data_IF_057848626330
#
_entry.id   IF_057848626330
#
_cell.length_a   1.000
_cell.length_b   1.000
_cell.length_c   1.000
_cell.angle_alpha   90.00
_cell.angle_beta   90.00
_cell.angle_gamma   90.00
#
_symmetry.space_group_name_H-M   'P 1'
#
loop_
_entity.id
_entity.type
_entity.pdbx_description
1 polymer ?
#
# COMPACT_ATOMS: atom_id res chain seq x y z
N UNK A 1 -4.97 -29.18 -32.85
CA UNK A 1 -6.07 -27.99 -33.11
C UNK A 1 -6.33 -27.17 -34.17
N UNK A 2 -5.02 -27.46 -35.21
CA UNK A 2 -5.93 -26.43 -36.37
C UNK A 2 -6.40 -26.79 -37.09
N UNK A 3 -7.26 -28.23 -37.30
CA UNK A 3 -8.25 -28.57 -37.80
C UNK A 3 -9.93 -27.93 -37.11
N UNK A 4 -9.79 -27.90 -36.29
CA UNK A 4 -11.48 -28.07 -35.77
C UNK A 4 -11.49 -26.14 -35.68
N UNK A 5 -10.08 -25.30 -35.53
CA UNK A 5 -10.63 -23.97 -35.80
C UNK A 5 -10.98 -23.20 -36.96
N UNK A 6 -10.38 -23.89 -38.02
CA UNK A 6 -11.01 -23.93 -39.64
C UNK A 6 -11.71 -24.13 -39.66
N UNK A 7 -12.54 -25.21 -39.12
CA UNK A 7 -14.19 -25.46 -39.53
C UNK A 7 -15.25 -24.10 -39.49
N UNK A 8 -15.19 -23.40 -38.45
CA UNK A 8 -15.97 -22.42 -38.70
C UNK A 8 -15.77 -21.43 -39.63
N UNK A 9 -14.77 -21.18 -40.35
CA UNK A 9 -14.13 -20.13 -41.36
C UNK A 9 -14.94 -20.81 -42.40
N UNK A 10 -14.60 -22.23 -42.78
CA UNK A 10 -14.93 -22.50 -43.99
C UNK A 10 -16.45 -22.68 -43.88
N UNK A 11 -17.25 -23.03 -43.22
CA UNK A 11 -18.55 -22.72 -42.73
C UNK A 11 -19.47 -21.41 -43.25
N UNK A 12 -18.04 -20.41 -42.65
CA UNK A 12 -18.86 -18.67 -42.50
C UNK A 12 -18.24 -18.98 -44.48
N UNK A 13 -17.36 -19.18 -44.92
CA UNK A 13 -17.58 -18.75 -46.18
C UNK A 13 -18.18 -19.45 -47.31
N UNK A 14 -18.75 -20.40 -46.78
CA UNK A 14 -20.13 -21.28 -47.68
C UNK A 14 -21.34 -20.47 -47.39
N UNK A 15 -21.73 -19.64 -45.73
CA UNK A 15 -23.03 -18.89 -45.61
C UNK A 15 -22.96 -17.94 -46.19
N UNK A 16 -21.39 -16.81 -46.40
CA UNK A 16 -21.25 -15.95 -47.34
C UNK A 16 -21.95 -15.95 -48.55
N UNK A 17 -21.48 -17.01 -49.35
CA UNK A 17 -22.01 -17.31 -50.86
C UNK A 17 -23.38 -17.94 -50.92
N UNK A 18 -24.40 -18.38 -49.49
CA UNK A 18 -25.54 -18.94 -49.95
C UNK A 18 -26.86 -18.06 -49.78
N UNK A 19 -27.83 -18.28 -50.36
CA UNK A 19 -29.26 -17.23 -50.79
C UNK A 19 -29.91 -17.66 -49.05
N UNK A 20 -29.97 -16.04 -48.72
CA UNK A 20 -30.49 -16.12 -46.87
C UNK A 20 -32.13 -17.18 -47.20
N UNK A 21 -32.49 -16.99 -48.61
CA UNK A 21 -34.19 -18.13 -48.78
C UNK A 21 -33.82 -19.47 -49.27
N UNK A 22 -32.34 -19.63 -49.36
CA UNK A 22 -31.98 -20.93 -49.50
C UNK A 22 -32.47 -22.16 -48.03
N UNK A 23 -32.60 -23.04 -48.69
CA UNK A 23 -33.55 -24.15 -47.41
C UNK A 23 -32.35 -24.59 -46.21
N UNK A 24 -31.27 -24.56 -47.08
CA UNK A 24 -29.78 -25.13 -46.29
C UNK A 24 -29.03 -23.51 -45.71
N UNK A 25 -29.55 -22.69 -45.66
CA UNK A 25 -29.56 -21.36 -44.99
C UNK A 25 -28.97 -21.66 -43.51
N UNK A 26 -30.23 -21.83 -42.91
CA UNK A 26 -30.75 -21.99 -41.36
C UNK A 26 -29.61 -23.53 -40.89
N UNK A 27 -29.58 -24.48 -41.94
CA UNK A 27 -28.64 -25.49 -41.17
C UNK A 27 -27.59 -24.75 -41.03
N UNK A 28 -26.78 -24.33 -42.50
CA UNK A 28 -25.21 -23.84 -42.35
C UNK A 28 -25.30 -22.66 -41.20
N UNK A 29 -26.19 -21.87 -40.50
CA UNK A 29 -26.11 -21.05 -39.70
C UNK A 29 -25.94 -21.77 -38.43
N UNK A 30 -27.17 -22.91 -38.13
CA UNK A 30 -26.90 -23.47 -36.28
C UNK A 30 -25.50 -24.53 -36.95
N UNK A 31 -24.93 -24.64 -37.49
CA UNK A 31 -23.98 -25.01 -38.11
C UNK A 31 -22.73 -24.52 -38.05
N UNK A 32 -22.49 -23.33 -37.64
CA UNK A 32 -21.67 -22.04 -37.80
C UNK A 32 -21.37 -21.97 -36.14
N UNK A 33 -22.80 -21.62 -35.29
CA UNK A 33 -22.78 -20.86 -34.29
C UNK A 33 -22.27 -22.55 -33.03
N UNK A 34 -22.81 -23.62 -33.70
CA UNK A 34 -22.42 -24.84 -32.63
C UNK A 34 -21.06 -25.09 -33.00
N UNK A 35 -20.30 -24.96 -34.24
CA UNK A 35 -18.67 -25.16 -34.43
C UNK A 35 -18.25 -24.26 -33.60
N UNK A 36 -18.25 -22.84 -33.53
CA UNK A 36 -18.03 -21.72 -32.59
C UNK A 36 -18.01 -21.98 -31.36
N UNK A 37 -19.02 -22.53 -31.00
CA UNK A 37 -19.23 -23.07 -29.16
C UNK A 37 -18.40 -24.53 -28.85
N UNK A 38 -18.06 -24.96 -29.83
CA UNK A 38 -17.21 -26.26 -29.86
C UNK A 38 -15.62 -25.73 -30.03
N UNK A 39 -15.35 -25.12 -30.53
CA UNK A 39 -14.00 -24.75 -30.85
C UNK A 39 -13.76 -23.20 -29.21
N UNK A 40 -14.61 -22.44 -29.12
CA UNK A 40 -14.63 -22.26 -27.54
C UNK A 40 -15.11 -22.74 -26.33
N UNK A 41 -15.43 -23.71 -26.55
CA UNK A 41 -14.98 -24.93 -25.36
C UNK A 41 -13.82 -25.64 -25.18
N UNK A 42 -13.27 -25.95 -27.03
CA UNK A 42 -11.67 -26.53 -26.72
C UNK A 42 -10.47 -25.27 -26.41
N UNK A 43 -10.84 -24.15 -26.60
CA UNK A 43 -9.99 -23.19 -26.40
C UNK A 43 -9.79 -23.11 -24.95
N UNK A 44 -10.74 -23.20 -23.87
CA UNK A 44 -10.84 -22.58 -22.65
C UNK A 44 -10.54 -23.89 -21.86
N UNK A 45 -10.76 -25.31 -22.23
CA UNK A 45 -10.05 -26.39 -21.95
C UNK A 45 -8.67 -26.34 -22.11
N UNK A 46 -8.38 -26.01 -22.97
CA UNK A 46 -6.96 -25.92 -22.83
C UNK A 46 -6.58 -25.10 -22.41
N UNK A 47 -6.91 -23.98 -22.11
CA UNK A 47 -6.44 -22.68 -20.90
C UNK A 47 -6.30 -23.27 -20.11
N UNK A 48 -7.60 -24.01 -19.23
CA UNK A 48 -7.57 -24.54 -17.78
C UNK A 48 -6.12 -26.24 -17.78
N UNK A 49 -6.66 -26.29 -18.77
CA UNK A 49 -4.90 -27.48 -18.53
C UNK A 49 -3.60 -26.68 -18.52
N UNK A 50 -3.32 -25.56 -19.73
CA UNK A 50 -1.87 -25.18 -19.20
C UNK A 50 -1.81 -24.31 -17.79
N UNK A 51 -3.21 -23.88 -17.41
CA UNK A 51 -2.72 -23.25 -15.73
C UNK A 51 -2.82 -24.54 -15.24
N UNK A 52 -3.93 -25.29 -14.91
CA UNK A 52 -3.68 -26.53 -14.08
C UNK A 52 -2.29 -27.14 -14.00
N UNK A 53 -1.33 -27.47 -15.37
CA UNK A 53 0.26 -27.56 -15.39
C UNK A 53 1.24 -26.73 -14.71
N UNK A 54 0.75 -25.65 -15.01
CA UNK A 54 1.67 -24.31 -14.18
C UNK A 54 1.72 -24.54 -12.78
N UNK A 55 0.38 -24.41 -12.75
CA UNK A 55 0.28 -24.32 -11.26
C UNK A 55 0.83 -25.69 -10.37
N UNK A 56 0.66 -26.82 -11.55
CA UNK A 56 1.42 -27.92 -10.48
C UNK A 56 3.03 -28.07 -10.72
N UNK A 57 3.34 -27.59 -11.52
CA UNK A 57 4.83 -27.17 -11.82
C UNK A 57 5.01 -26.34 -10.08
N UNK A 58 4.73 -24.80 -9.85
CA UNK A 58 4.79 -24.10 -8.95
C UNK A 58 4.56 -25.28 -7.82
N UNK A 59 3.75 -25.83 -7.42
CA UNK A 59 3.44 -26.30 -6.30
C UNK A 59 4.41 -27.09 -5.39
N UNK A 60 5.24 -27.41 -6.54
CA UNK A 60 6.42 -28.58 -6.53
C UNK A 60 7.69 -27.77 -6.72
N UNK A 61 7.92 -26.02 -7.43
CA UNK A 61 9.04 -25.36 -6.37
C UNK A 61 8.79 -24.51 -5.02
N UNK A 62 7.69 -24.13 -5.28
CA UNK A 62 7.18 -23.73 -3.59
C UNK A 62 7.15 -24.20 -1.99
N UNK A 63 8.01 -23.78 -1.32
CA UNK A 63 8.29 -24.41 0.08
C UNK A 63 7.91 -23.83 0.96
N UNK A 64 7.41 -24.31 2.11
CA UNK A 64 6.87 -23.15 3.42
C UNK A 64 7.80 -24.25 4.33
N UNK A 65 8.91 -23.14 5.01
CA UNK A 65 9.10 -23.58 5.92
C UNK A 65 8.16 -23.39 7.70
N UNK A 66 8.93 -24.25 8.27
CA UNK A 66 7.90 -24.35 9.49
C UNK A 66 7.14 -23.45 9.79
N UNK A 67 8.00 -22.43 9.90
CA UNK A 67 7.47 -21.12 10.31
C UNK A 67 6.06 -20.38 10.31
N UNK A 68 6.17 -20.44 8.52
CA UNK A 68 5.03 -20.13 7.73
C UNK A 68 4.04 -21.01 7.64
N UNK A 69 3.10 -20.52 7.92
CA UNK A 69 1.72 -21.82 7.87
C UNK A 69 1.43 -21.95 6.48
N UNK A 70 1.59 -23.24 6.33
CA UNK A 70 1.08 -23.76 4.65
C UNK A 70 -0.31 -23.44 3.88
N UNK A 71 -0.30 -22.83 2.48
CA UNK A 71 -1.80 -23.24 2.30
C UNK A 71 -1.83 -23.87 0.72
N UNK A 72 -2.67 -24.31 0.33
CA UNK A 72 -2.73 -25.11 -1.12
C UNK A 72 -2.26 -24.51 -2.07
N UNK A 73 -1.78 -24.78 -2.70
CA UNK A 73 -1.21 -23.47 -3.76
C UNK A 73 -2.54 -24.28 -4.97
N UNK A 74 -2.38 -25.92 -4.80
CA UNK A 74 -3.57 -26.27 -6.31
C UNK A 74 -4.66 -25.92 -5.94
N UNK A 75 -5.88 -25.54 -6.35
CA UNK A 75 -6.82 -25.03 -6.64
C UNK A 75 -7.38 -24.69 -7.72
N UNK A 76 -9.11 -24.95 -7.73
CA UNK A 76 -9.86 -24.98 -9.03
C UNK A 76 -10.16 -23.75 -9.72
N UNK A 77 -9.86 -22.84 -8.81
CA UNK A 77 -10.17 -21.18 -9.59
C UNK A 77 -9.04 -20.82 -9.35
N UNK A 78 -7.49 -21.25 -8.89
CA UNK A 78 -6.39 -20.72 -8.82
C UNK A 78 -5.32 -20.15 -10.38
N UNK A 79 -5.56 -19.32 -10.41
CA UNK A 79 -3.92 -19.23 -11.78
C UNK A 79 -3.09 -18.26 -11.59
N UNK A 80 -1.87 -18.73 -12.10
CA UNK A 80 -0.57 -17.72 -11.98
C UNK A 80 -0.75 -16.53 -13.10
N UNK A 81 -1.00 -15.36 -12.27
CA UNK A 81 -1.35 -14.08 -13.01
C UNK A 81 -0.14 -13.30 -13.54
N UNK A 82 0.95 -13.35 -12.43
CA UNK A 82 1.98 -12.78 -12.71
C UNK A 82 3.35 -13.13 -11.59
N UNK A 83 4.24 -13.81 -12.45
CA UNK A 83 5.50 -13.46 -11.42
C UNK A 83 6.90 -12.83 -11.95
N UNK A 84 7.96 -12.74 -10.96
CA UNK A 84 8.84 -12.25 -10.95
C UNK A 84 9.78 -11.88 -9.83
N UNK A 85 11.46 -11.53 -10.16
CA UNK A 85 12.25 -11.57 -9.51
C UNK A 85 12.28 -9.71 -9.35
N UNK A 86 11.73 -9.18 -7.87
CA UNK A 86 12.34 -8.06 -7.16
C UNK A 86 13.31 -7.66 -6.58
N UNK A 87 13.58 -6.68 -6.34
CA UNK A 87 14.81 -5.86 -5.33
C UNK A 87 13.47 -5.30 -4.26
N UNK A 88 13.78 -6.25 -2.73
CA UNK A 88 13.16 -5.51 -1.58
C UNK A 88 14.26 -4.80 -0.99
N UNK A 89 14.09 -3.27 -0.75
CA UNK A 89 14.53 -2.57 -0.01
C UNK A 89 14.19 -2.54 1.61
N UNK A 90 15.26 -3.04 2.27
CA UNK A 90 14.77 -2.63 3.72
C UNK A 90 16.21 -2.46 4.86
N UNK A 91 15.11 -1.52 5.61
CA UNK A 91 16.13 -0.58 6.20
C UNK A 91 16.44 -1.08 7.62
N UNK A 92 17.95 -0.59 8.06
CA UNK A 92 18.50 -1.06 9.24
C UNK A 92 17.65 0.32 10.04
N UNK A 93 17.38 0.00 11.24
CA UNK A 93 17.04 1.02 12.39
C UNK A 93 18.23 1.17 13.24
N UNK A 94 18.51 2.15 13.71
CA UNK A 94 19.16 2.94 14.12
C UNK A 94 19.79 2.35 15.40
N UNK A 95 20.21 0.85 15.80
CA UNK A 95 21.25 0.44 16.70
C UNK A 95 22.31 0.36 16.52
N UNK A 96 23.56 0.83 17.32
CA UNK A 96 24.55 0.64 17.36
C UNK A 96 25.42 1.57 16.60
N UNK A 97 25.62 2.60 17.77
CA UNK A 97 27.53 2.73 17.16
C UNK A 97 27.73 2.84 15.88
N UNK A 98 27.83 4.42 15.52
CA UNK A 98 29.59 4.71 14.78
C UNK A 98 30.34 3.93 13.43
N UNK A 99 30.62 4.66 12.49
CA UNK A 99 31.49 4.83 11.41
C UNK A 99 31.27 3.77 10.03
N UNK A 100 31.39 5.15 9.47
CA UNK A 100 31.07 4.69 7.88
C UNK A 100 30.03 4.19 7.18
N UNK A 101 28.95 4.65 6.95
CA UNK A 101 27.96 4.73 5.63
C UNK A 101 27.53 2.93 4.64
N UNK A 102 26.19 2.72 5.32
CA UNK A 102 25.25 2.56 4.26
C UNK A 102 24.03 1.65 5.26
N UNK A 103 22.93 2.55 5.77
CA UNK A 103 21.78 2.40 6.46
C UNK A 103 20.88 1.16 5.59
N UNK A 104 21.49 0.91 4.56
CA UNK A 104 19.94 0.01 3.82
C UNK A 104 20.43 -1.28 3.20
N UNK A 105 19.69 -2.48 3.36
CA UNK A 105 20.61 -3.62 2.91
C UNK A 105 19.34 -4.11 1.39
N UNK A 106 19.56 -4.04 0.19
CA UNK A 106 18.61 -4.82 -0.92
C UNK A 106 18.75 -6.38 -1.04
N UNK A 107 17.37 -6.65 -0.83
CA UNK A 107 17.23 -8.57 -0.87
C UNK A 107 16.23 -8.55 -1.80
N UNK A 108 17.06 -9.87 -2.95
CA UNK A 108 15.97 -10.18 -4.19
C UNK A 108 15.21 -11.04 -3.29
N UNK A 109 13.88 -11.40 -3.62
CA UNK A 109 12.62 -11.72 -3.15
C UNK A 109 11.94 -12.05 -5.27
N UNK A 110 11.68 -13.19 -4.84
CA UNK A 110 10.98 -13.79 -5.95
C UNK A 110 9.16 -13.85 -5.64
N UNK A 111 8.11 -12.47 -6.43
CA UNK A 111 6.53 -12.68 -6.33
C UNK A 111 5.72 -13.12 -6.93
N UNK A 112 5.33 -13.93 -6.49
CA UNK A 112 4.03 -14.96 -7.46
C UNK A 112 2.79 -14.18 -6.71
N UNK A 113 2.20 -13.53 -8.09
CA UNK A 113 0.95 -13.47 -7.91
C UNK A 113 -0.22 -14.63 -8.73
N UNK A 114 -0.77 -14.99 -7.79
CA UNK A 114 -2.14 -15.69 -8.15
C UNK A 114 -3.24 -14.86 -8.49
N UNK A 115 -4.75 -15.40 -8.93
CA UNK A 115 -5.60 -14.45 -9.10
C UNK A 115 -6.40 -14.21 -7.79
N UNK A 116 -6.51 -15.32 -6.50
CA UNK A 116 -6.94 -14.88 -4.99
C UNK A 116 -5.22 -14.64 -4.26
N UNK A 117 -4.49 -14.45 -4.21
CA UNK A 117 -3.13 -14.75 -3.14
C UNK A 117 -1.74 -14.44 -3.74
N UNK A 118 -1.03 -13.71 -3.21
CA UNK A 118 0.33 -13.12 -3.10
C UNK A 118 0.97 -13.79 -2.61
N UNK A 119 2.31 -14.42 -2.89
CA UNK A 119 2.97 -15.15 -2.52
C UNK A 119 4.53 -14.58 -2.76
N UNK A 120 5.45 -14.25 -1.76
CA UNK A 120 6.66 -13.62 -1.47
C UNK A 120 7.22 -14.56 -0.89
N UNK A 121 8.52 -14.75 -2.11
CA UNK A 121 9.58 -15.96 -1.59
C UNK A 121 10.90 -15.79 -1.73
N UNK A 122 12.40 -16.41 -1.03
CA UNK A 122 13.18 -16.36 -1.81
C UNK A 122 13.80 -17.50 -2.53
N UNK A 123 14.33 -17.11 -3.48
CA UNK A 123 15.08 -18.08 -3.98
C UNK A 123 16.44 -18.98 -3.77
N UNK A 124 16.15 -20.33 -3.05
CA UNK A 124 17.01 -20.98 -2.75
C UNK A 124 18.49 -21.40 -3.74
N UNK A 125 19.46 -20.97 -2.94
CA UNK A 125 20.51 -21.19 -3.80
C UNK A 125 21.02 -22.83 -3.94
N UNK A 126 21.12 -23.51 -5.34
CA UNK A 126 21.12 -25.05 -5.17
C UNK A 126 22.56 -25.01 -4.28
N UNK A 127 22.24 -26.10 -3.52
CA UNK A 127 23.29 -26.43 -2.47
C UNK A 127 23.10 -28.16 -2.50
N UNK A 128 23.49 -28.79 -3.46
CA UNK A 128 23.72 -29.91 -3.33
C UNK A 128 24.08 -30.62 -4.94
N UNK A 129 24.66 -31.42 -5.28
CA UNK A 129 25.00 -31.67 -6.83
C UNK A 129 23.83 -33.06 -7.35
N UNK A 130 22.88 -33.18 -6.74
CA UNK A 130 22.05 -34.42 -6.85
C UNK A 130 20.27 -33.78 -7.10
N UNK A 131 20.44 -32.27 -7.25
CA UNK A 131 19.24 -31.78 -7.58
C UNK A 131 18.91 -31.99 -9.00
N UNK A 132 17.68 -32.55 -9.39
CA UNK A 132 16.81 -32.53 -10.57
C UNK A 132 16.90 -30.51 -10.83
N UNK A 133 17.46 -30.44 -12.13
CA UNK A 133 17.31 -29.14 -12.46
C UNK A 133 15.98 -27.95 -12.03
N UNK A 134 14.99 -28.48 -11.33
CA UNK A 134 14.18 -27.12 -11.11
C UNK A 134 14.66 -25.96 -9.74
N UNK A 135 13.43 -24.77 -9.99
CA UNK A 135 14.07 -23.74 -9.13
C UNK A 135 13.33 -23.97 -7.88
N UNK A 136 14.16 -24.12 -6.99
CA UNK A 136 12.95 -23.66 -5.42
C UNK A 136 12.79 -22.30 -4.74
N UNK A 137 11.73 -22.19 -4.06
CA UNK A 137 11.46 -20.79 -3.75
C UNK A 137 11.12 -21.12 -2.43
N UNK A 138 11.67 -20.43 -1.04
CA UNK A 138 11.02 -20.76 0.31
C UNK A 138 10.29 -19.48 0.68
N UNK A 139 8.68 -19.95 1.06
CA UNK A 139 7.99 -18.91 1.36
C UNK A 139 8.71 -17.96 2.67
N UNK A 140 8.45 -16.74 2.18
CA UNK A 140 8.59 -15.57 3.45
C UNK A 140 7.74 -14.77 3.54
N UNK A 141 6.10 -14.77 3.07
CA UNK A 141 5.12 -14.32 3.74
C UNK A 141 4.07 -14.59 2.23
N UNK A 142 2.67 -13.98 2.89
CA UNK A 142 1.58 -14.08 1.84
C UNK A 142 0.34 -13.30 1.94
N UNK A 143 -0.45 -12.53 1.13
CA UNK A 143 -1.41 -12.39 1.56
C UNK A 143 -2.71 -13.10 0.56
N UNK A 144 -3.88 -12.69 0.99
CA UNK A 144 -4.72 -12.97 -0.31
C UNK A 144 -5.04 -11.42 -0.92
N UNK A 145 -5.03 -11.43 -2.67
CA UNK A 145 -4.78 -10.49 -3.44
C UNK A 145 -5.64 -9.04 -2.82
N UNK A 146 -6.66 -9.65 -1.95
CA UNK A 146 -8.10 -8.51 -2.03
C UNK A 146 -7.40 -7.31 -1.00
N UNK A 147 -6.24 -7.98 -0.15
CA UNK A 147 -5.56 -7.32 1.16
C UNK A 147 -4.31 -6.70 0.90
N UNK A 148 -3.92 -7.07 -0.53
CA UNK A 148 -2.55 -6.18 -1.62
C UNK A 148 -3.03 -4.74 -1.73
N UNK A 149 -2.45 -3.84 -1.77
CA UNK A 149 -2.17 -2.57 -2.34
C UNK A 149 -0.63 -2.51 -2.95
N UNK A 150 -0.99 -1.90 -3.90
CA UNK A 150 0.22 -1.16 -4.62
C UNK A 150 0.39 -0.03 -5.16
N UNK A 151 1.44 0.83 -4.65
CA UNK A 151 1.31 2.50 -5.49
C UNK A 151 2.97 2.51 -5.80
N UNK A 152 2.63 3.18 -6.82
CA UNK A 152 4.31 4.25 -7.10
C UNK A 152 4.59 4.70 -5.94
N UNK A 153 6.00 4.65 -5.56
CA UNK A 153 7.12 5.45 -4.26
C UNK A 153 7.77 6.51 -4.95
N UNK A 154 7.27 6.64 -6.31
CA UNK A 154 7.81 8.34 -6.61
C UNK A 154 7.15 9.11 -6.26
N UNK A 155 7.98 10.16 -5.42
CA UNK A 155 7.24 11.03 -4.55
C UNK A 155 6.84 11.28 -3.55
N UNK A 156 6.57 9.97 -2.73
CA UNK A 156 6.07 10.22 -1.00
C UNK A 156 7.03 10.66 -0.61
N UNK A 157 6.57 11.86 0.32
CA UNK A 157 7.12 12.94 0.86
C UNK A 157 7.65 11.88 2.34
N UNK A 158 7.73 10.63 2.81
CA UNK A 158 7.53 9.84 3.87
C UNK A 158 9.67 9.02 3.39
N UNK A 159 10.12 8.89 2.32
CA UNK A 159 11.09 8.43 1.72
C UNK A 159 12.60 9.67 1.67
N UNK A 160 13.22 9.28 2.76
CA UNK A 160 14.53 9.63 2.58
C UNK A 160 15.31 10.07 1.74
N UNK A 161 15.05 11.94 1.30
CA UNK A 161 15.45 12.86 0.15
C UNK A 161 17.07 12.15 -0.35
N UNK A 162 17.79 11.59 0.24
CA UNK A 162 18.75 10.73 -0.98
C UNK A 162 17.89 9.45 -1.94
N UNK A 163 16.80 9.76 -1.67
CA UNK A 163 16.25 8.67 -3.16
C UNK A 163 15.88 9.13 -4.01
N UNK A 164 16.34 11.07 -4.58
CA UNK A 164 15.85 11.75 -5.86
C UNK A 164 16.81 11.63 -6.61
N UNK A 165 18.04 11.19 -6.61
CA UNK A 165 19.24 11.75 -7.48
C UNK A 165 19.69 10.29 -8.12
N UNK A 166 20.02 9.63 -7.16
CA UNK A 166 20.76 8.30 -8.28
C UNK A 166 20.59 6.86 -8.28
N UNK A 167 19.70 6.38 -6.53
CA UNK A 167 19.69 4.93 -6.31
C UNK A 167 17.98 4.29 -6.53
N UNK A 168 17.11 5.21 -7.31
CA UNK A 168 15.69 4.23 -7.08
C UNK A 168 15.14 4.65 -7.99
N UNK A 169 15.61 4.03 -9.14
CA UNK A 169 14.16 3.56 -10.44
C UNK A 169 13.41 2.28 -9.84
N UNK A 170 12.08 3.00 -10.78
CA UNK A 170 10.63 2.13 -10.57
C UNK A 170 10.92 1.00 -9.70
N UNK A 171 10.37 2.58 -8.25
CA UNK A 171 10.23 1.85 -6.92
C UNK A 171 8.79 1.64 -7.11
N UNK A 172 8.51 0.88 -5.93
CA UNK A 172 6.84 0.67 -5.60
C UNK A 172 6.90 0.33 -4.13
N UNK A 173 5.71 0.19 -3.32
CA UNK A 173 4.95 0.45 -2.32
C UNK A 173 4.45 -0.87 -2.02
N UNK A 174 4.69 -2.02 -1.61
CA UNK A 174 3.82 -3.28 -1.54
C UNK A 174 3.14 -2.71 -0.23
N UNK A 175 1.79 -3.00 -0.35
CA UNK A 175 1.10 -2.95 0.95
C UNK A 175 0.18 -3.96 1.32
N UNK A 176 0.97 -5.24 2.33
CA UNK A 176 0.16 -6.16 2.75
C UNK A 176 -1.01 -5.70 4.07
N UNK A 177 -1.95 -5.53 3.38
CA UNK A 177 -3.11 -5.18 4.84
C UNK A 177 -3.21 -6.08 5.95
N UNK A 178 -3.25 -7.78 5.55
CA UNK A 178 -2.93 -8.28 6.26
C UNK A 178 -2.40 -9.39 6.31
N UNK A 179 -1.04 -9.76 6.22
CA UNK A 179 -0.62 -10.98 5.75
C UNK A 179 -0.83 -12.65 6.54
N UNK A 180 -0.28 -13.25 6.25
CA UNK A 180 -1.04 -14.71 6.83
C UNK A 180 -0.23 -14.69 8.45
N UNK A 181 0.49 -13.48 9.36
CA UNK A 181 0.41 -13.51 10.55
C UNK A 181 -0.70 -12.57 10.99
N UNK A 182 -1.80 -12.08 10.54
CA UNK A 182 -2.60 -11.37 10.73
C UNK A 182 -2.37 -9.61 10.67
N UNK A 183 -0.64 -9.32 10.39
CA UNK A 183 -0.31 -7.97 10.55
C UNK A 183 -0.17 -7.34 9.24
N UNK A 184 -0.54 -5.95 9.63
CA UNK A 184 0.15 -5.18 7.87
C UNK A 184 1.63 -5.13 8.05
N UNK A 185 2.17 -5.08 6.72
CA UNK A 185 3.22 -5.33 6.12
C UNK A 185 3.26 -4.37 4.66
N UNK A 186 4.58 -3.55 4.93
CA UNK A 186 4.85 -2.48 4.01
C UNK A 186 6.06 -3.03 3.32
N UNK A 187 6.46 -3.06 2.12
CA UNK A 187 7.57 -3.09 1.48
C UNK A 187 8.18 -2.31 0.64
N UNK A 188 9.19 -2.14 0.35
CA UNK A 188 9.71 -1.12 -1.05
C UNK A 188 10.15 -1.81 -1.99
N UNK A 189 10.17 -2.43 -3.07
CA UNK A 189 10.48 -2.99 -4.16
C UNK A 189 10.82 -2.56 -5.07
N UNK A 190 11.62 -2.61 -5.96
CA UNK A 190 12.80 -2.22 -7.24
C UNK A 190 12.14 -3.16 -8.35
N UNK A 191 11.89 -2.38 -9.17
CA UNK A 191 11.91 -3.47 -10.57
C UNK A 191 13.09 -3.22 -11.74
N UNK A 192 13.44 -3.89 -12.11
CA UNK A 192 14.87 -3.64 -13.12
C UNK A 192 14.33 -2.79 -14.34
N UNK A 193 13.00 -2.90 -14.70
CA UNK A 193 12.70 -2.02 -15.74
C UNK A 193 11.38 -0.87 -15.31
N UNK A 194 10.91 0.25 -16.00
CA UNK A 194 9.69 0.67 -15.69
C UNK A 194 7.92 0.24 -16.12
N UNK A 195 8.37 -0.32 -16.92
CA UNK A 195 7.40 -1.40 -17.96
C UNK A 195 6.64 -2.38 -16.63
N UNK A 196 8.01 -3.42 -16.48
CA UNK A 196 7.40 -4.36 -15.49
C UNK A 196 7.05 -3.75 -13.89
N UNK A 197 7.61 -2.45 -13.50
CA UNK A 197 6.81 -1.76 -12.50
C UNK A 197 5.14 -1.76 -12.86
N UNK A 198 5.03 -0.92 -13.88
CA UNK A 198 3.80 -0.39 -14.77
C UNK A 198 2.80 -1.65 -14.43
N UNK A 199 3.13 -3.22 -15.10
CA UNK A 199 2.86 -4.43 -15.14
C UNK A 199 2.65 -4.88 -13.42
N UNK A 200 3.58 -4.71 -12.97
CA UNK A 200 2.78 -4.88 -11.42
C UNK A 200 2.13 -3.59 -10.87
N UNK A 201 1.96 -2.98 -11.27
CA UNK A 201 0.94 -2.17 -10.59
C UNK A 201 -0.43 -2.31 -11.36
N UNK A 202 -0.25 -2.49 -12.45
CA UNK A 202 -1.85 -2.69 -12.90
C UNK A 202 -2.53 -4.24 -12.46
N UNK A 203 -1.49 -5.54 -12.38
CA UNK A 203 -1.61 -6.45 -12.05
C UNK A 203 -2.55 -6.52 -10.44
N UNK A 204 -1.90 -5.63 -9.55
CA UNK A 204 -2.53 -5.46 -8.36
C UNK A 204 -3.91 -4.81 -7.93
N UNK A 205 -4.35 -3.53 -9.15
CA UNK A 205 -5.12 -2.74 -8.89
C UNK A 205 -6.93 -3.63 -9.64
N UNK A 206 -7.87 -3.15 -8.96
CA UNK A 206 -8.80 -3.24 -9.81
C UNK A 206 -9.17 -2.85 -11.24
N UNK A 207 -9.59 -3.36 -11.65
CA UNK A 207 -10.18 -2.74 -13.30
C UNK A 207 -10.77 -1.50 -12.78
N UNK A 208 -10.37 -0.23 -13.88
CA UNK A 208 -10.89 1.13 -14.22
C UNK A 208 -12.26 0.59 -15.21
N UNK A 209 -13.11 0.83 -15.14
CA UNK A 209 -14.28 1.25 -16.12
C UNK A 209 -13.38 2.49 -17.24
N UNK A 210 -13.92 2.38 -18.74
CA UNK A 210 -13.75 3.80 -19.35
C UNK A 210 -14.95 4.38 -19.16
N UNK A 211 -16.33 4.10 -18.86
CA UNK A 211 -17.11 4.93 -18.63
C UNK A 211 -17.41 4.81 -17.06
N UNK A 212 -17.85 6.55 -16.61
CA UNK A 212 -17.79 6.70 -15.42
C UNK A 212 -18.36 6.65 -14.52
N UNK A 213 -20.19 6.02 -14.81
CA UNK A 213 -21.28 5.30 -14.34
C UNK A 213 -20.95 3.94 -13.98
N UNK A 214 -20.23 3.48 -14.46
CA UNK A 214 -19.38 2.11 -14.43
C UNK A 214 -18.83 1.45 -13.33
N UNK A 215 -18.78 0.62 -12.13
CA UNK A 215 -17.86 0.37 -11.13
C UNK A 215 -17.44 -1.28 -12.08
N UNK A 216 -16.54 -1.60 -12.28
CA UNK A 216 -16.34 -3.45 -12.49
C UNK A 216 -15.71 -3.79 -11.54
N UNK A 217 -15.71 -4.87 -11.26
CA UNK A 217 -14.97 -5.80 -10.05
C UNK A 217 -14.34 -6.99 -10.95
N UNK A 218 -13.09 -7.05 -10.66
CA UNK A 218 -12.60 -8.59 -10.79
C UNK A 218 -13.38 -9.95 -9.82
N UNK A 219 -13.36 -10.90 -10.09
CA UNK A 219 -13.59 -11.81 -9.37
C UNK A 219 -13.00 -11.95 -7.61
N UNK A 220 -11.91 -12.19 -7.82
CA UNK A 220 -10.93 -11.55 -6.08
C UNK A 220 -11.07 -10.16 -5.36
N UNK A 221 -11.82 -9.53 -5.94
CA UNK A 221 -12.46 -8.04 -5.27
C UNK A 221 -13.74 -7.97 -5.55
N UNK A 222 -14.58 -8.62 -5.84
CA UNK A 222 -15.91 -7.97 -6.08
C UNK A 222 -16.84 -8.28 -4.96
N UNK A 223 -17.50 -7.09 -4.42
CA UNK A 223 -18.92 -7.56 -3.54
C UNK A 223 -19.67 -8.61 -3.28
N UNK A 224 -20.25 -8.92 -2.70
CA UNK A 224 -21.28 -10.03 -2.44
C UNK A 224 -22.48 -9.37 -2.19
N UNK A 225 -23.79 -9.90 -2.59
CA UNK A 225 -25.04 -9.93 -2.20
C UNK A 225 -25.92 -10.37 -1.71
N UNK A 226 -26.86 -10.51 -1.31
CA UNK A 226 -28.07 -11.82 -0.87
C UNK A 226 -29.01 -10.98 -1.21
N UNK A 227 -29.97 -11.47 -2.53
CA UNK A 227 -31.41 -11.37 -2.44
C UNK A 227 -32.19 -11.13 -0.93
N UNK A 228 -32.95 -9.94 -0.89
CA UNK A 228 -33.80 -9.91 -0.15
C UNK A 228 -35.50 -10.24 -0.56
N UNK A 229 -35.56 -9.53 -1.54
CA UNK A 229 -36.75 -9.75 -1.99
C UNK A 229 -36.41 -10.53 -3.93
N UNK A 230 -37.57 -11.11 -4.47
CA UNK A 230 -37.34 -12.03 -5.54
C UNK A 230 -37.60 -11.03 -6.74
N UNK A 231 -36.61 -11.67 -7.87
CA UNK A 231 -36.70 -10.85 -8.40
C UNK A 231 -37.39 -12.23 -9.97
N UNK A 232 -37.73 -11.49 -10.94
CA UNK A 232 -38.03 -12.55 -12.23
C UNK A 232 -37.53 -11.65 -13.33
N UNK A 233 -36.72 -12.44 -14.47
CA UNK A 233 -35.85 -12.09 -15.41
C UNK A 233 -36.80 -11.72 -16.56
N UNK A 234 -36.77 -10.64 -16.88
CA UNK A 234 -37.64 -10.23 -17.94
C UNK A 234 -37.16 -10.31 -19.51
N UNK A 235 -35.75 -10.21 -19.51
CA UNK A 235 -34.83 -10.46 -20.73
C UNK A 235 -33.75 -11.51 -20.68
N UNK A 236 -33.74 -12.00 -21.64
CA UNK A 236 -32.54 -13.04 -21.82
C UNK A 236 -31.18 -12.88 -20.84
N UNK A 237 -30.54 -11.57 -20.96
CA UNK A 237 -29.57 -11.11 -20.12
C UNK A 237 -29.81 -10.53 -18.59
N UNK A 238 -30.96 -10.76 -17.91
CA UNK A 238 -31.16 -10.64 -16.77
C UNK A 238 -31.50 -12.28 -15.76
N UNK A 239 -30.78 -11.64 -14.84
CA UNK A 239 -30.56 -12.96 -13.89
C UNK A 239 -31.87 -13.05 -12.65
N UNK A 240 -32.81 -13.99 -12.81
CA UNK A 240 -33.68 -14.71 -11.48
C UNK A 240 -33.08 -14.56 -10.96
N UNK A 241 -33.95 -13.89 -9.58
CA UNK A 241 -33.49 -14.17 -7.93
C UNK A 241 -34.52 -14.41 -6.80
N UNK A 242 -34.10 -15.58 -6.65
CA UNK A 242 -34.67 -15.84 -5.16
C UNK A 242 -34.30 -15.54 -3.88
N UNK A 243 -35.11 -15.06 -2.70
CA UNK A 243 -34.93 -15.02 -1.46
C UNK A 243 -33.75 -16.14 -1.08
N UNK A 244 -32.69 -15.05 -0.25
CA UNK A 244 -31.67 -15.81 0.28
C UNK A 244 -30.63 -16.08 -0.79
N UNK A 245 -30.79 -15.90 -2.08
CA UNK A 245 -29.63 -16.05 -3.16
C UNK A 245 -28.43 -15.33 -3.10
N UNK A 246 -26.88 -15.76 -3.46
CA UNK A 246 -26.38 -15.18 -2.94
C UNK A 246 -25.31 -14.86 -4.46
N UNK A 247 -25.00 -13.80 -4.84
CA UNK A 247 -24.76 -12.87 -5.93
C UNK A 247 -23.55 -12.17 -5.80
N UNK A 248 -21.94 -13.13 -6.59
CA UNK A 248 -20.89 -12.23 -6.66
C UNK A 248 -21.40 -10.84 -7.89
N UNK A 249 -20.97 -10.02 -7.32
CA UNK A 249 -21.17 -8.72 -8.12
C UNK A 249 -20.29 -8.03 -9.05
N UNK A 250 -20.48 -8.15 -10.27
CA UNK A 250 -19.27 -7.94 -11.37
C UNK A 250 -18.95 -6.89 -11.84
N UNK A 251 -20.25 -6.40 -11.71
CA UNK A 251 -20.61 -4.72 -12.15
C UNK A 251 -21.85 -4.10 -11.51
N UNK A 252 -21.81 -2.48 -11.22
CA UNK A 252 -22.53 -1.88 -11.23
C UNK A 252 -22.89 -0.62 -12.32
N UNK A 253 -24.04 0.01 -12.53
CA UNK A 253 -24.27 0.92 -12.79
C UNK A 253 -25.12 2.15 -12.47
N UNK A 254 -25.04 3.01 -12.10
CA UNK A 254 -25.52 4.40 -11.28
C UNK A 254 -27.08 4.26 -11.81
N UNK A 255 -27.73 3.64 -12.80
CA UNK A 255 -29.72 3.28 -12.96
C UNK A 255 -29.45 2.14 -11.78
N UNK A 256 -28.68 1.90 -10.94
CA UNK A 256 -28.93 0.88 -9.87
C UNK A 256 -28.99 -0.69 -10.37
N UNK A 257 -28.83 -0.87 -11.51
CA UNK A 257 -28.55 -2.39 -11.86
C UNK A 257 -27.47 -3.22 -11.85
N UNK A 258 -26.80 -3.95 -11.28
CA UNK A 258 -25.83 -4.93 -10.86
C UNK A 258 -25.58 -6.24 -11.92
N UNK A 259 -24.60 -6.19 -12.50
CA UNK A 259 -24.42 -7.53 -13.25
C UNK A 259 -23.42 -8.49 -11.99
N UNK A 260 -23.96 -9.85 -12.04
CA UNK A 260 -23.50 -10.82 -11.48
C UNK A 260 -23.05 -12.03 -11.47
N UNK A 261 -22.91 -13.03 -10.70
CA UNK A 261 -23.16 -14.17 -10.98
C UNK A 261 -23.11 -15.01 -9.43
N UNK A 262 -24.64 -15.84 -9.77
CA UNK A 262 -25.21 -16.32 -8.67
C UNK A 262 -24.36 -17.52 -8.19
N UNK A 263 -24.25 -17.84 -6.69
CA UNK A 263 -23.65 -18.74 -6.34
C UNK A 263 -23.59 -20.58 -6.96
N UNK A 264 -24.83 -19.98 -6.55
CA UNK A 264 -26.07 -21.84 -6.58
C UNK A 264 -25.32 -22.54 -7.52
N UNK A 265 -25.46 -21.76 -8.44
CA UNK A 265 -25.63 -22.43 -10.00
C UNK A 265 -24.71 -21.70 -11.37
N UNK A 266 -24.31 -20.87 -10.71
CA UNK A 266 -22.84 -19.66 -11.64
C UNK A 266 -23.98 -19.35 -13.24
N UNK A 267 -24.84 -18.97 -12.92
CA UNK A 267 -25.45 -18.22 -13.37
C UNK A 267 -25.34 -16.65 -13.93
N UNK A 268 -24.90 -16.15 -14.68
CA UNK A 268 -24.81 -14.68 -14.95
C UNK A 268 -25.67 -13.70 -15.76
N UNK A 269 -25.74 -12.43 -14.62
CA UNK A 269 -27.13 -12.27 -15.97
C UNK A 269 -27.54 -10.45 -14.67
N UNK A 270 -28.03 -9.73 -15.53
CA UNK A 270 -28.21 -8.23 -14.77
C UNK A 270 -29.65 -8.55 -13.78
N UNK A 271 -29.31 -7.67 -12.97
CA UNK A 271 -30.76 -7.57 -11.97
C UNK A 271 -30.24 -6.47 -11.08
N UNK A 272 -32.04 -6.07 -10.50
CA UNK A 272 -31.96 -4.69 -9.85
C UNK A 272 -31.12 -4.84 -8.29
N UNK A 273 -30.75 -3.79 -7.53
CA UNK A 273 -29.30 -3.63 -6.80
C UNK A 273 -30.25 -3.66 -5.83
N UNK A 274 -31.51 -2.76 -5.78
CA UNK A 274 -32.20 -2.41 -4.90
C UNK A 274 -33.45 -3.91 -3.85
N UNK A 275 -33.30 -4.90 -4.79
CA UNK A 275 -33.58 -6.84 -4.25
C UNK A 275 -32.80 -7.07 -3.58
N UNK A 276 -31.27 -6.49 -3.15
CA UNK A 276 -30.36 -7.08 -2.73
C UNK A 276 -29.61 -6.33 -1.69
N UNK A 277 -28.97 -7.03 -0.46
CA UNK A 277 -28.09 -6.42 0.78
C UNK A 277 -26.96 -7.05 0.48
N UNK A 278 -25.87 -6.39 0.47
CA UNK A 278 -24.38 -6.24 0.79
C UNK A 278 -24.13 -6.89 1.79
N UNK A 279 -23.50 -8.80 1.76
CA UNK A 279 -23.04 -9.18 2.68
C UNK A 279 -21.70 -8.99 3.39
N UNK A 280 -21.73 -9.30 4.41
CA UNK A 280 -20.44 -9.31 5.41
C UNK A 280 -19.30 -9.94 4.58
N UNK A 281 -18.51 -9.88 3.42
CA UNK A 281 -17.96 -10.56 2.56
C UNK A 281 -16.30 -10.59 3.06
N UNK A 282 -15.50 -11.53 2.56
CA UNK A 282 -14.27 -10.93 2.82
C UNK A 282 -13.56 -9.38 1.64
N UNK A 283 -14.32 -9.29 0.77
CA UNK A 283 -14.42 -8.00 -0.32
C UNK A 283 -14.46 -6.49 0.81
N UNK A 284 -15.46 -7.09 1.73
CA UNK A 284 -16.26 -5.63 2.44
C UNK A 284 -15.76 -5.32 3.49
N UNK A 285 -14.73 -6.61 3.88
CA UNK A 285 -13.55 -6.73 5.35
C UNK A 285 -12.10 -6.01 4.42
N UNK A 286 -11.66 -6.06 3.24
CA UNK A 286 -10.91 -5.90 2.62
C UNK A 286 -11.09 -4.52 2.53
N UNK A 287 -12.08 -3.65 2.21
CA UNK A 287 -12.59 -2.30 1.79
C UNK A 287 -12.38 -1.43 3.01
N UNK A 288 -12.96 -2.15 4.43
CA UNK A 288 -12.76 -1.72 5.83
C UNK A 288 -11.32 -1.32 6.12
N UNK A 289 -10.43 -2.44 6.08
CA UNK A 289 -9.13 -2.59 6.05
C UNK A 289 -8.44 -1.69 5.11
N UNK A 290 -8.60 -1.78 3.84
CA UNK A 290 -7.97 -0.35 2.99
C UNK A 290 -8.27 1.30 3.32
N UNK A 291 -9.90 1.36 3.56
CA UNK A 291 -10.25 2.43 4.37
C UNK A 291 -9.68 2.80 5.61
N UNK A 292 -9.52 2.20 6.40
CA UNK A 292 -8.71 2.43 7.73
C UNK A 292 -7.26 2.55 7.61
N UNK A 293 -6.69 1.88 6.85
CA UNK A 293 -5.04 2.39 6.42
C UNK A 293 -5.00 3.39 6.02
N UNK A 294 -5.84 3.77 5.20
CA UNK A 294 -5.97 5.35 4.33
C UNK A 294 -5.88 6.13 5.25
N UNK A 295 -6.94 6.19 6.06
CA UNK A 295 -7.54 7.02 7.27
C UNK A 295 -6.06 7.44 8.15
N UNK A 296 -5.38 6.09 8.52
CA UNK A 296 -4.12 6.15 9.58
C UNK A 296 -3.21 6.72 8.87
N UNK A 297 -2.79 6.13 7.73
CA UNK A 297 -1.66 7.07 6.72
C UNK A 297 -1.54 8.10 7.07
N UNK A 298 -2.70 8.77 6.65
CA UNK A 298 -2.83 11.03 6.31
C UNK A 298 -3.11 11.01 7.61
N UNK A 299 -3.19 10.59 8.78
CA UNK A 299 -3.02 10.68 10.15
C UNK A 299 -1.61 11.33 10.93
N UNK A 300 -1.09 9.85 10.50
CA UNK A 300 0.30 9.89 10.60
C UNK A 300 1.58 10.92 10.13
N UNK A 301 1.17 10.87 9.02
CA UNK A 301 1.87 12.10 7.66
C UNK A 301 1.21 13.05 8.41
N UNK A 302 -0.19 13.92 8.96
CA UNK A 302 -0.25 14.90 9.78
C UNK A 302 0.44 15.37 11.05
N UNK A 303 0.64 14.50 11.44
CA UNK A 303 1.12 14.68 12.99
C UNK A 303 3.14 14.56 12.80
N UNK A 304 3.70 14.01 12.17
CA UNK A 304 4.40 13.96 11.58
C UNK A 304 4.99 15.29 10.74
N UNK A 305 4.13 16.53 9.87
CA UNK A 305 4.51 17.16 9.83
C UNK A 305 4.10 18.47 10.55
N UNK A 306 3.26 18.34 11.87
CA UNK A 306 2.88 18.99 12.82
C UNK A 306 4.31 19.17 13.52
N UNK A 307 4.94 17.94 13.87
CA UNK A 307 6.50 17.94 14.61
C UNK A 307 7.66 18.40 13.97
N UNK A 308 7.41 17.82 12.59
CA UNK A 308 8.68 19.37 11.75
C UNK A 308 8.26 20.54 11.66
N UNK A 309 7.29 20.84 11.55
CA UNK A 309 6.65 22.32 11.78
C UNK A 309 7.01 23.02 13.09
N UNK A 310 6.82 22.37 14.08
CA UNK A 310 7.33 23.04 15.96
C UNK A 310 8.76 22.43 15.62
N UNK A 311 9.82 21.50 14.95
CA UNK A 311 11.02 21.37 15.23
C UNK A 311 11.56 22.58 14.58
N UNK A 312 11.15 23.38 13.12
CA UNK A 312 11.49 24.27 12.47
C UNK A 312 10.94 25.81 13.20
N UNK A 313 10.28 25.64 13.64
CA UNK A 313 9.72 27.33 14.22
C UNK A 313 10.35 26.78 15.75
N UNK A 314 10.51 25.33 16.35
CA UNK A 314 11.96 26.14 17.63
C UNK A 314 13.62 26.12 17.29
N UNK A 315 13.88 25.51 16.03
CA UNK A 315 14.87 25.93 15.32
C UNK A 315 15.36 27.16 14.70
N UNK A 316 14.24 27.94 13.75
CA UNK A 316 14.23 29.25 13.87
C UNK A 316 14.20 30.25 15.10
N UNK A 317 13.37 29.59 16.13
CA UNK A 317 13.71 30.50 16.82
C UNK A 317 14.71 30.22 18.20
N UNK A 318 15.18 29.51 17.84
CA UNK A 318 16.77 29.24 18.76
C UNK A 318 17.93 29.83 17.72
N UNK A 319 17.75 30.16 16.51
CA UNK A 319 18.62 31.03 15.44
C UNK A 319 18.41 32.58 15.74
N UNK A 320 17.11 32.78 16.13
CA UNK A 320 17.03 34.05 16.09
C UNK A 320 17.48 34.69 17.58
N UNK A 321 17.69 33.82 18.64
CA UNK A 321 17.71 33.82 20.09
C UNK A 321 19.05 34.07 19.73
N UNK A 322 20.16 33.15 19.35
CA UNK A 322 21.46 33.07 18.92
C UNK A 322 22.22 34.17 18.48
N UNK A 323 21.33 34.41 17.06
CA UNK A 323 22.10 36.02 16.56
C UNK A 323 21.58 36.90 17.39
N UNK A 324 20.35 37.17 18.23
CA UNK A 324 20.29 38.43 19.20
C UNK A 324 21.46 38.28 20.55
N UNK A 325 21.53 37.11 20.55
CA UNK A 325 23.04 36.69 21.83
C UNK A 325 24.64 36.95 21.46
N UNK A 326 24.36 36.66 19.79
CA UNK A 326 25.35 37.39 19.04
C UNK A 326 25.80 38.81 18.55
N UNK A 327 24.80 39.68 18.60
CA UNK A 327 24.67 41.06 18.51
C UNK A 327 24.93 41.51 19.54
N UNK A 328 24.44 41.44 20.99
CA UNK A 328 24.57 41.76 22.34
C UNK A 328 26.48 41.42 22.71
N UNK A 329 26.25 39.93 21.99
CA UNK A 329 28.33 40.22 22.58
C UNK A 329 29.18 40.79 21.59
N UNK A 330 28.69 41.08 20.36
CA UNK A 330 29.20 41.92 19.39
C UNK A 330 29.34 43.21 20.14
N UNK A 331 28.39 43.89 20.63
CA UNK A 331 28.14 45.38 20.90
C UNK A 331 29.26 45.69 22.55
N UNK A 332 29.00 44.55 22.82
CA UNK A 332 29.87 44.33 24.39
C UNK A 332 31.35 44.13 24.37
N UNK A 333 31.63 43.66 23.31
CA UNK A 333 33.42 43.16 22.31
C UNK A 333 33.64 44.82 21.38
N UNK A 334 32.69 45.61 20.86
CA UNK A 334 32.87 46.59 20.60
C UNK A 334 33.34 47.69 21.16
N UNK A 335 32.53 47.58 22.30
CA UNK A 335 32.98 48.92 23.48
C UNK A 335 33.83 48.50 24.21
N UNK A 336 34.27 47.03 24.63
CA UNK A 336 36.00 46.80 24.94
C UNK A 336 37.31 47.25 24.14
N UNK A 337 37.28 48.05 23.10
CA UNK A 337 38.41 48.43 22.63
C UNK A 337 38.57 50.14 22.80
N UNK A 338 37.83 50.61 23.94
CA UNK A 338 38.19 51.98 24.46
C UNK A 338 38.84 51.31 26.18
N UNK A 339 39.46 50.10 26.03
CA UNK A 339 39.38 50.10 27.59
C UNK A 339 41.36 50.35 27.88
N UNK A 340 41.17 51.81 27.74
CA UNK A 340 42.63 52.22 28.19
C UNK A 340 42.30 53.69 28.83
N UNK A 341 40.96 54.14 28.60
CA UNK A 341 39.76 54.87 29.97
C UNK A 341 38.91 54.51 31.05
N UNK A 342 38.94 53.18 30.60
CA UNK A 342 38.36 52.34 32.19
C UNK A 342 39.17 52.68 33.21
N UNK A 343 40.52 52.76 33.14
CA UNK A 343 41.35 52.42 34.98
C UNK A 343 41.26 54.00 35.47
N UNK A 344 41.10 55.02 34.71
CA UNK A 344 41.37 56.20 35.52
C UNK A 344 39.54 56.50 35.99
N UNK A 345 38.41 55.96 35.24
CA UNK A 345 36.81 55.75 35.64
C UNK A 345 36.75 55.10 37.07
N UNK A 346 37.65 53.99 37.31
CA UNK A 346 37.15 53.06 38.34
C UNK A 346 38.06 53.59 39.40
N UNK A 347 39.05 54.76 39.47
CA UNK A 347 40.09 55.42 40.32
C UNK A 347 38.88 56.68 40.67
N UNK A 348 37.98 57.37 39.93
CA UNK A 348 37.73 58.19 40.05
C UNK A 348 36.49 57.92 40.94
N UNK A 349 35.79 56.72 40.09
CA UNK A 349 34.62 56.47 41.23
C UNK A 349 34.85 55.50 42.68
N UNK A 350 35.86 54.96 42.92
CA UNK A 350 36.05 54.46 44.31
C UNK A 350 36.61 55.66 45.12
N UNK A 351 36.70 57.32 44.67
CA UNK A 351 36.87 58.01 45.63
C UNK A 351 35.39 58.42 45.42
N UNK A 352 34.75 58.96 44.82
CA UNK A 352 33.49 58.89 45.19
C UNK A 352 32.65 57.74 46.16
N UNK A 353 33.11 56.74 46.09
CA UNK A 353 32.40 55.78 46.97
C UNK A 353 32.76 56.01 48.23
N UNK A 354 33.93 56.36 48.68
CA UNK A 354 34.70 56.85 49.98
C UNK A 354 33.86 57.03 50.99
N UNK A 355 33.56 59.01 49.71
CA UNK A 355 32.83 60.03 50.76
C UNK A 355 31.48 59.91 50.76
N UNK A 356 31.03 58.84 50.16
CA UNK A 356 29.26 58.12 50.34
C UNK A 356 29.42 57.38 51.55
N UNK A 357 30.07 56.36 51.70
CA UNK A 357 30.17 55.39 52.71
C UNK A 357 30.60 56.35 53.72
N UNK A 358 31.11 57.37 54.36
CA UNK A 358 31.38 58.16 55.49
C UNK A 358 29.57 58.42 55.98
N UNK A 359 29.24 59.56 54.84
CA UNK A 359 27.96 59.78 55.30
C UNK A 359 26.58 58.95 55.87
N UNK A 360 27.33 57.62 55.28
CA UNK A 360 25.89 56.30 55.42
C UNK A 360 26.13 56.23 56.89
N UNK A 361 27.69 55.56 56.95
CA UNK A 361 27.55 55.19 58.67
C UNK A 361 27.29 56.19 59.80
N UNK A 362 27.12 58.10 59.55
CA UNK A 362 26.74 58.72 60.56
C UNK A 362 25.56 58.60 60.62
N UNK A 363 24.60 58.24 59.64
CA UNK A 363 22.88 58.08 59.37
C UNK A 363 22.85 57.20 60.24
N UNK A 364 23.02 56.28 60.47
CA UNK A 364 22.88 54.65 60.94
C UNK A 364 23.13 54.36 62.57
N UNK A 365 24.05 55.66 62.75
CA UNK A 365 23.87 55.55 64.34
C UNK A 365 23.04 56.27 65.27
N UNK A 366 22.05 56.32 64.67
CA UNK A 366 20.76 57.33 65.27
C UNK A 366 19.81 56.88 65.58
N UNK A 367 19.13 55.57 65.09
CA UNK A 367 18.28 54.92 65.28
C UNK A 367 18.09 53.44 65.99
N UNK A 368 19.01 53.16 66.95
CA UNK A 368 18.81 52.57 68.13
C UNK A 368 17.87 52.40 68.95
N UNK A 369 16.47 52.13 69.07
CA UNK A 369 16.04 52.45 70.23
C UNK A 369 15.13 51.51 70.63
N UNK A 370 14.97 50.18 71.62
CA UNK A 370 14.20 49.18 71.66
C UNK A 370 13.11 49.76 72.33
N UNK A 371 12.66 48.30 73.20
CA UNK A 371 12.43 46.88 73.07
C UNK A 371 11.11 46.44 72.97
N UNK A 372 11.51 45.25 73.26
CA UNK A 372 10.67 43.66 74.37
C UNK A 372 9.82 42.92 73.81
N UNK A 373 9.50 41.83 74.03
CA UNK A 373 8.93 40.82 74.21
C UNK A 373 7.71 40.63 73.71
N UNK A 374 7.08 39.06 73.35
CA UNK A 374 6.85 38.37 74.00
C UNK A 374 6.59 36.79 72.95
N UNK A 375 6.36 35.69 73.83
CA UNK A 375 6.43 34.32 73.55
C UNK A 375 5.35 33.30 72.91
N UNK A 376 5.50 32.57 72.46
CA UNK A 376 5.42 31.22 72.45
C UNK A 376 3.93 30.90 72.17
N UNK A 377 3.52 29.34 72.09
CA UNK A 377 4.10 28.29 71.23
C UNK A 377 2.32 27.87 70.35
N UNK A 378 3.48 27.11 69.11
CA UNK A 378 2.54 25.86 69.12
C UNK A 378 1.31 25.34 69.58
N UNK A 379 -0.07 24.90 68.26
CA UNK A 379 -0.63 24.33 68.68
C UNK A 379 -1.17 23.27 67.46
#
# INVERSE_FOLDING_TARGET
MQRITRLPLLIDAVLTRLDPQDDEYNTCRLALATLNKIVQNCNEDARKMERLEEILILSRQLYFPNEIKAVPIISSVRWLVKKGELTQVVWRGDEGKLTFGKKFSRVQVHIFLFTDLLVITKKKRKTAPDATGDECYAVVDYCPRNLVQMTSAEGTTNLPVKFTSESGRNLMLLTMLQNHEKKTVEMILSCSVESDRQRWLEAVSPPVSDNPNETVYEEWDCPQVTAIHPYVACQPDELSLEVADVVNVLRKITDGWYQGERIRDGERGWFPGNHTVEVLSAHVRARNLRQRYRLLALSGNFLEAQRKEKQTKNACMASCSFVQQGETTARITADLRTQEDAEQLVLHMMNMYADTVNVFLTAVGCLAGFPESASVPLG
#
